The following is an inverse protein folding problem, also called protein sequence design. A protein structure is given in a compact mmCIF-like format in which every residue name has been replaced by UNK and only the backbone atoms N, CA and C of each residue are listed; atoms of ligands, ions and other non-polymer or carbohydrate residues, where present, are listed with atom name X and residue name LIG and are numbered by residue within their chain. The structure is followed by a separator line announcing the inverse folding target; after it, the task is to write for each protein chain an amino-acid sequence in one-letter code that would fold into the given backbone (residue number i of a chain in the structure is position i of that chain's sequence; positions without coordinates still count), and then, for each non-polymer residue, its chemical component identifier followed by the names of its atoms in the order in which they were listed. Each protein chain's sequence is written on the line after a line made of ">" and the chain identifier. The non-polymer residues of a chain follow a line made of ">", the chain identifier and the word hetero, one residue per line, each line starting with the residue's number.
data_IF_765235719262
#
_entry.id   IF_765235719262
#
_cell.length_a   1.000
_cell.length_b   1.000
_cell.length_c   1.000
_cell.angle_alpha   90.00
_cell.angle_beta   90.00
_cell.angle_gamma   90.00
#
_symmetry.space_group_name_H-M   'P 1'
#
loop_
_entity.id
_entity.type
_entity.pdbx_description
1 polymer ?
#
# COMPACT_ATOMS: atom_id res chain seq x y z
N UNK A 1 -22.06 -4.71 25.31
CA UNK A 1 -21.10 -5.20 25.95
C UNK A 1 -20.70 -3.80 26.15
N UNK A 2 -20.96 -2.86 27.03
CA UNK A 2 -20.83 -1.09 27.09
C UNK A 2 -19.03 -1.67 26.73
N UNK A 3 -18.28 -1.03 26.10
CA UNK A 3 -17.09 -0.76 25.31
C UNK A 3 -16.27 -1.73 24.59
N UNK A 4 -17.36 -2.11 23.74
CA UNK A 4 -16.64 -2.93 22.79
C UNK A 4 -15.83 -2.57 21.73
N UNK A 5 -15.64 -1.54 21.45
CA UNK A 5 -14.89 -1.07 20.54
C UNK A 5 -13.51 -0.56 20.95
N UNK A 6 -13.49 -0.26 22.19
CA UNK A 6 -11.95 -0.44 23.27
C UNK A 6 -11.82 -1.97 23.03
N UNK A 7 -12.33 -3.01 23.21
CA UNK A 7 -11.89 -3.93 23.69
C UNK A 7 -11.47 -4.59 22.12
N UNK A 8 -11.89 -4.27 21.23
CA UNK A 8 -11.53 -4.79 19.97
C UNK A 8 -10.26 -3.87 19.56
N UNK A 9 -10.20 -2.47 19.77
CA UNK A 9 -8.61 -2.18 19.66
C UNK A 9 -7.60 -2.41 20.23
N UNK A 10 -7.93 -2.84 21.46
CA UNK A 10 -7.00 -3.47 22.46
C UNK A 10 -6.52 -4.56 21.95
N UNK A 11 -7.49 -5.96 21.99
CA UNK A 11 -7.20 -7.21 21.23
C UNK A 11 -6.33 -7.03 20.37
N UNK A 12 -7.14 -6.02 18.98
CA UNK A 12 -6.15 -6.20 17.79
C UNK A 12 -4.66 -5.64 18.15
N UNK A 13 -4.20 -5.28 19.19
CA UNK A 13 -3.19 -4.43 19.46
C UNK A 13 -2.13 -6.00 20.01
N UNK A 14 -2.86 -6.87 21.03
CA UNK A 14 -2.60 -7.58 21.35
C UNK A 14 -2.25 -8.73 20.18
N UNK A 15 -3.04 -9.06 19.26
CA UNK A 15 -3.03 -9.94 18.17
C UNK A 15 -1.81 -9.54 17.53
N UNK A 16 -1.29 -7.96 17.45
CA UNK A 16 -0.11 -7.58 16.48
C UNK A 16 1.07 -8.15 17.93
N UNK A 17 0.95 -7.88 19.07
CA UNK A 17 1.77 -7.89 19.51
C UNK A 17 2.76 -9.88 19.50
N UNK A 18 1.56 -10.56 19.66
CA UNK A 18 1.48 -11.69 19.65
C UNK A 18 2.59 -12.11 18.12
N UNK A 19 2.15 -11.59 16.80
CA UNK A 19 2.89 -11.85 15.98
C UNK A 19 4.01 -11.24 15.52
N UNK A 20 4.27 -10.13 16.27
CA UNK A 20 5.63 -9.50 16.43
C UNK A 20 6.22 -10.47 17.02
N UNK A 21 6.20 -10.88 18.09
CA UNK A 21 6.88 -11.84 19.32
C UNK A 21 7.31 -13.03 18.08
N UNK A 22 6.68 -13.83 17.92
CA UNK A 22 6.94 -14.94 16.82
C UNK A 22 7.70 -14.82 15.91
N UNK A 23 7.19 -13.82 15.62
CA UNK A 23 8.22 -13.19 13.68
C UNK A 23 9.47 -13.20 14.58
N UNK A 24 9.76 -12.09 15.24
CA UNK A 24 10.87 -11.76 15.82
C UNK A 24 11.59 -12.98 16.73
N UNK A 25 11.03 -13.97 17.44
CA UNK A 25 11.95 -14.63 17.77
C UNK A 25 12.28 -15.98 16.52
N UNK A 26 11.54 -15.84 15.50
CA UNK A 26 11.71 -16.87 14.26
C UNK A 26 12.36 -15.86 13.20
N UNK A 27 12.81 -14.55 12.94
CA UNK A 27 13.20 -14.13 12.12
C UNK A 27 14.99 -14.37 11.59
N UNK A 28 15.40 -14.56 10.35
CA UNK A 28 16.71 -15.34 10.04
C UNK A 28 17.32 -14.08 10.77
N UNK A 29 18.49 -14.33 11.01
CA UNK A 29 19.99 -13.94 11.79
C UNK A 29 20.37 -12.86 10.81
N UNK A 30 20.74 -13.27 9.84
CA UNK A 30 21.18 -12.59 8.40
C UNK A 30 20.65 -12.81 6.73
N UNK A 31 21.46 -12.83 5.95
CA UNK A 31 20.72 -12.83 4.34
C UNK A 31 20.06 -14.12 4.08
N UNK A 32 18.55 -13.80 4.19
CA UNK A 32 18.15 -15.64 3.77
C UNK A 32 18.64 -15.38 2.39
N UNK A 33 18.38 -16.81 1.56
CA UNK A 33 18.03 -17.20 0.18
C UNK A 33 17.71 -16.72 -0.79
N UNK A 34 18.05 -16.59 -1.88
CA UNK A 34 16.96 -15.56 -2.74
C UNK A 34 17.42 -14.22 -2.85
N UNK A 35 16.38 -13.27 -3.16
CA UNK A 35 16.64 -11.70 -3.56
C UNK A 35 16.85 -11.51 -1.67
N UNK A 36 16.87 -11.79 -0.99
CA UNK A 36 16.69 -11.20 0.36
C UNK A 36 18.35 -10.33 0.73
N UNK A 37 19.47 -11.47 0.16
CA UNK A 37 20.84 -10.55 0.32
C UNK A 37 20.77 -9.44 -0.63
N UNK A 38 20.47 -9.35 -2.14
CA UNK A 38 20.77 -8.36 -2.86
C UNK A 38 19.40 -6.87 -2.43
N UNK A 39 18.41 -7.38 -1.73
CA UNK A 39 17.71 -6.12 -1.02
C UNK A 39 18.37 -5.37 -0.18
N UNK A 40 18.87 -6.26 1.14
CA UNK A 40 19.45 -5.54 1.98
C UNK A 40 20.82 -4.78 1.49
N UNK A 41 21.26 -5.32 0.69
CA UNK A 41 22.61 -4.98 0.62
C UNK A 41 22.09 -3.39 -0.10
N UNK A 42 20.85 -3.67 -1.26
CA UNK A 42 20.41 -2.14 -1.77
C UNK A 42 19.84 -1.26 -1.00
N UNK A 43 19.30 -1.88 -0.02
CA UNK A 43 18.74 -0.92 0.99
C UNK A 43 19.53 -0.13 1.62
N UNK A 44 20.73 -0.72 1.85
CA UNK A 44 21.68 -0.52 3.22
C UNK A 44 22.89 0.54 2.19
N UNK A 45 23.13 0.50 1.10
CA UNK A 45 23.72 1.35 -0.01
C UNK A 45 23.17 2.45 -0.63
N UNK A 46 21.77 2.35 -0.59
CA UNK A 46 20.80 2.95 -1.26
C UNK A 46 21.71 2.54 -2.92
N UNK A 47 21.37 1.11 -3.38
CA UNK A 47 21.98 0.87 -4.61
C UNK A 47 20.60 0.67 -5.82
N UNK A 48 21.07 0.28 -6.37
CA UNK A 48 19.89 -0.28 -7.66
C UNK A 48 20.06 -1.66 -8.13
N UNK A 49 18.45 -2.37 -7.49
CA UNK A 49 18.13 -3.86 -7.60
C UNK A 49 17.65 -4.34 -8.59
N UNK A 50 17.77 -5.37 -8.95
CA UNK A 50 16.70 -5.66 -9.98
C UNK A 50 15.58 -5.07 -10.34
N UNK A 51 15.24 -5.00 -11.97
CA UNK A 51 14.05 -4.61 -11.75
C UNK A 51 12.65 -5.45 -11.50
N UNK A 52 11.18 -5.04 -10.60
CA UNK A 52 11.04 -3.47 -10.75
C UNK A 52 12.04 -2.28 -9.96
N UNK A 53 12.58 -2.96 -9.04
CA UNK A 53 13.51 -2.40 -8.17
C UNK A 53 12.73 -1.48 -6.59
N UNK A 54 12.13 -2.05 -6.12
CA UNK A 54 10.59 -1.25 -5.46
C UNK A 54 11.43 -0.58 -4.30
N UNK A 55 11.34 0.84 -4.77
CA UNK A 55 12.24 2.05 -4.45
C UNK A 55 11.84 2.08 -3.02
N UNK A 56 10.27 2.19 -3.21
CA UNK A 56 10.03 2.62 -1.67
C UNK A 56 10.55 1.45 -0.37
N UNK A 57 10.04 0.23 -0.89
CA UNK A 57 10.52 -0.62 0.35
C UNK A 57 12.18 -0.73 0.65
N UNK A 58 13.12 -0.25 -0.58
CA UNK A 58 14.65 0.21 -0.19
C UNK A 58 14.45 1.17 0.59
N UNK A 59 13.95 2.33 0.69
CA UNK A 59 13.44 3.97 1.31
C UNK A 59 13.31 3.05 2.92
N UNK A 60 12.37 2.43 3.05
CA UNK A 60 12.01 1.34 4.24
C UNK A 60 13.17 0.93 4.81
N UNK A 61 13.45 -0.01 3.72
CA UNK A 61 14.49 -0.93 4.08
C UNK A 61 16.04 -0.17 4.51
N UNK A 62 16.30 1.12 4.22
CA UNK A 62 17.23 2.20 4.65
C UNK A 62 17.26 2.46 5.79
N UNK A 63 15.85 3.22 5.83
CA UNK A 63 15.32 3.57 7.75
C UNK A 63 15.82 2.79 8.62
N UNK A 64 15.23 1.28 8.88
CA UNK A 64 15.56 0.57 9.41
C UNK A 64 16.96 -0.20 9.59
N UNK A 65 17.71 -0.47 8.86
CA UNK A 65 19.72 -0.32 8.71
C UNK A 65 19.93 0.52 9.35
N UNK A 66 19.63 1.90 9.75
CA UNK A 66 20.23 2.86 10.53
C UNK A 66 20.28 2.08 11.72
N UNK A 67 19.49 1.33 12.57
CA UNK A 67 19.88 1.05 13.72
C UNK A 67 20.35 -0.13 14.06
N UNK A 68 21.49 -0.32 13.15
CA UNK A 68 22.06 -1.34 13.22
C UNK A 68 23.55 -0.53 13.15
N UNK A 69 23.73 0.83 13.21
CA UNK A 69 24.98 1.74 13.21
C UNK A 69 25.81 1.68 12.39
N UNK A 70 27.28 1.46 13.59
CA UNK A 70 28.22 0.98 12.84
C UNK A 70 28.83 -0.93 12.89
N UNK A 71 27.28 -1.59 13.52
CA UNK A 71 27.81 -2.71 12.90
C UNK A 71 27.36 -3.51 12.06
N UNK A 72 28.01 -4.05 11.14
CA UNK A 72 27.46 -4.29 9.76
C UNK A 72 27.28 -5.70 10.22
N UNK A 73 27.39 -6.62 10.66
CA UNK A 73 26.45 -7.61 11.32
C UNK A 73 24.87 -7.55 11.75
N UNK A 74 24.67 -6.86 12.31
CA UNK A 74 23.27 -6.15 12.38
C UNK A 74 22.17 -5.62 11.39
N UNK A 75 22.80 -5.75 10.39
CA UNK A 75 22.26 -5.19 9.37
C UNK A 75 20.96 -5.82 8.34
N UNK A 76 21.32 -6.64 8.48
CA UNK A 76 20.37 -8.40 7.60
C UNK A 76 19.52 -8.41 9.03
N UNK A 77 19.69 -8.56 10.09
CA UNK A 77 18.75 -8.57 11.50
C UNK A 77 17.92 -7.32 11.41
N UNK A 78 18.32 -6.49 11.27
CA UNK A 78 17.75 -4.96 11.03
C UNK A 78 16.58 -4.73 10.39
N UNK A 79 16.78 -5.26 8.72
CA UNK A 79 15.62 -5.12 7.66
C UNK A 79 14.84 -6.15 7.54
N UNK A 80 15.08 -7.76 8.71
CA UNK A 80 14.64 -8.68 8.75
C UNK A 80 13.37 -8.01 9.57
N UNK A 81 13.69 -7.42 10.62
CA UNK A 81 12.88 -6.56 11.81
C UNK A 81 11.89 -5.80 10.38
N UNK A 82 12.09 -5.16 9.65
CA UNK A 82 10.83 -4.13 9.35
C UNK A 82 10.04 -5.16 8.24
N UNK A 83 10.47 -6.62 7.66
CA UNK A 83 9.22 -7.57 7.64
C UNK A 83 8.64 -8.10 8.28
N UNK A 84 8.92 -8.26 9.53
CA UNK A 84 8.21 -8.77 10.77
C UNK A 84 6.96 -7.41 11.34
N UNK A 85 7.90 -6.80 11.26
CA UNK A 85 6.81 -5.53 11.64
C UNK A 85 5.88 -5.48 11.02
N UNK A 86 6.02 -5.38 9.35
CA UNK A 86 5.25 -5.11 8.25
C UNK A 86 4.01 -6.48 8.13
N UNK A 87 4.98 -7.66 8.41
CA UNK A 87 3.70 -8.97 8.78
C UNK A 87 2.74 -9.10 9.95
N UNK A 88 3.42 -8.19 10.87
CA UNK A 88 2.60 -8.01 12.35
C UNK A 88 1.17 -7.06 12.53
N UNK A 89 1.65 -5.75 11.52
CA UNK A 89 0.68 -5.20 10.65
C UNK A 89 -0.11 -5.66 10.30
N UNK A 90 0.00 -6.52 9.04
CA UNK A 90 -0.75 -7.54 8.13
C UNK A 90 -1.79 -8.22 8.77
N UNK A 91 -1.51 -8.69 10.42
CA UNK A 91 -2.20 -9.42 11.35
C UNK A 91 -2.94 -8.27 12.05
N UNK A 92 -2.43 -7.34 12.66
CA UNK A 92 -3.35 -6.40 12.87
C UNK A 92 -5.12 -6.16 12.26
N UNK A 93 -4.39 -5.29 11.03
CA UNK A 93 -5.47 -5.30 9.93
C UNK A 93 -6.62 -6.19 9.35
N UNK A 94 -5.87 -7.68 9.38
CA UNK A 94 -6.63 -8.62 9.08
C UNK A 94 -7.61 -9.00 10.15
N UNK A 95 -7.08 -8.85 11.33
CA UNK A 95 -8.21 -8.98 12.82
C UNK A 95 -8.98 -8.12 12.66
N UNK A 96 -8.95 -6.77 12.83
CA UNK A 96 -10.11 -5.58 12.27
C UNK A 96 -10.99 -5.89 11.37
N UNK A 97 -10.43 -5.89 10.35
CA UNK A 97 -11.60 -6.54 8.72
C UNK A 97 -12.12 -7.36 9.31
N UNK A 98 -11.61 -8.53 10.11
CA UNK A 98 -12.50 -10.07 9.98
C UNK A 98 -13.77 -9.61 10.80
N UNK A 99 -13.31 -9.04 12.86
CA UNK A 99 -13.90 -8.54 13.23
C UNK A 99 -15.60 -7.39 12.80
N UNK A 100 -14.91 -6.85 11.99
CA UNK A 100 -15.66 -5.43 10.74
C UNK A 100 -16.48 -6.14 10.36
N UNK A 101 -16.22 -7.26 9.78
CA UNK A 101 -17.16 -8.19 8.38
C UNK A 101 -18.18 -9.16 9.63
N UNK A 102 -17.70 -9.52 10.74
CA UNK A 102 -18.22 -10.27 11.91
C UNK A 102 -19.49 -9.62 12.60
N UNK A 103 -18.93 -8.89 12.70
CA UNK A 103 -20.00 -7.24 13.41
C UNK A 103 -20.85 -7.29 12.31
N UNK A 104 -20.69 -6.92 11.18
CA UNK A 104 -21.72 -6.95 10.30
C UNK A 104 -22.96 -7.60 9.81
N UNK A 105 -22.52 -8.60 10.31
CA UNK A 105 -23.36 -10.24 10.15
C UNK A 105 -24.02 -10.26 11.03
N UNK A 106 -23.48 -9.84 12.31
CA UNK A 106 -24.30 -10.69 13.52
C UNK A 106 -25.22 -9.35 14.12
N UNK A 107 -24.80 -7.81 14.10
CA UNK A 107 -24.76 -7.12 14.86
C UNK A 107 -25.14 -6.05 14.02
N UNK A 108 -26.47 -4.82 14.16
CA UNK A 108 -26.46 -3.67 13.47
C UNK A 108 -25.79 -2.72 13.68
N UNK A 109 -25.29 -1.89 12.92
CA UNK A 109 -23.85 -0.92 12.91
C UNK A 109 -24.00 -0.34 14.72
N UNK A 110 -24.90 -0.04 14.31
CA UNK A 110 -25.94 1.23 15.69
C UNK A 110 -26.00 0.59 16.93
N UNK A 111 -26.12 -0.68 17.12
CA UNK A 111 -26.69 -1.37 18.49
C UNK A 111 -25.08 -2.24 18.85
N UNK A 112 -24.86 -1.74 20.46
CA UNK A 112 -23.79 -2.26 20.99
C UNK A 112 -24.47 -4.12 21.14
N UNK A 113 -22.95 -4.97 20.52
CA UNK A 113 -23.63 -6.53 20.88
C UNK A 113 -23.35 -6.56 22.02
N UNK A 114 -24.48 -7.75 22.12
CA UNK A 114 -24.67 -8.75 23.30
C UNK A 114 -23.16 -9.31 24.05
N UNK A 115 -22.65 -9.51 25.18
CA UNK A 115 -21.45 -10.39 25.60
C UNK A 115 -21.17 -11.63 24.51
N UNK A 116 -22.69 -12.40 24.22
CA UNK A 116 -21.83 -13.54 23.64
C UNK A 116 -21.73 -13.45 21.95
N UNK A 117 -22.47 -12.13 21.34
CA UNK A 117 -22.14 -11.39 20.39
C UNK A 117 -20.25 -11.01 20.29
N UNK A 118 -20.27 -10.07 21.24
CA UNK A 118 -18.60 -9.30 21.07
C UNK A 118 -18.11 -10.58 21.43
N UNK A 119 -17.98 -11.65 22.27
CA UNK A 119 -16.93 -13.09 22.42
C UNK A 119 -17.29 -13.77 20.74
N UNK A 120 -18.04 -13.93 19.97
CA UNK A 120 -18.35 -14.56 19.23
C UNK A 120 -17.61 -13.97 17.57
N UNK A 121 -17.73 -12.41 18.16
CA UNK A 121 -17.17 -11.12 16.88
C UNK A 121 -15.40 -11.28 17.27
N UNK A 122 -15.02 -10.81 18.20
CA UNK A 122 -13.51 -10.80 18.76
C UNK A 122 -13.13 -12.24 18.56
N UNK A 123 -13.63 -13.72 18.48
CA UNK A 123 -13.29 -15.00 18.52
C UNK A 123 -12.83 -14.89 17.24
N UNK A 124 -14.06 -14.82 16.31
CA UNK A 124 -13.57 -15.07 14.93
C UNK A 124 -12.51 -14.30 14.34
N UNK A 125 -12.53 -12.73 14.50
CA UNK A 125 -11.24 -12.03 14.22
C UNK A 125 -10.45 -12.93 15.04
N UNK A 126 -9.68 -12.98 16.01
CA UNK A 126 -8.32 -13.77 16.84
C UNK A 126 -8.15 -14.86 16.14
N UNK A 127 -9.28 -16.00 15.85
CA UNK A 127 -8.90 -17.10 14.88
C UNK A 127 -8.15 -16.80 13.75
N UNK A 128 -8.86 -16.33 13.08
CA UNK A 128 -8.41 -16.07 11.42
C UNK A 128 -7.84 -15.27 11.24
N UNK A 129 -7.05 -14.25 12.42
CA UNK A 129 -5.90 -13.53 11.80
C UNK A 129 -4.97 -14.88 12.31
N UNK A 130 -4.88 -15.37 13.16
CA UNK A 130 -4.19 -16.11 13.86
C UNK A 130 -3.47 -16.91 13.36
N UNK A 131 -4.55 -17.90 12.74
CA UNK A 131 -4.84 -18.93 11.48
C UNK A 131 -3.73 -18.67 10.65
N UNK A 132 -4.34 -17.09 10.17
CA UNK A 132 -3.08 -16.95 8.70
C UNK A 132 -1.94 -16.87 9.39
N UNK A 133 -1.38 -15.87 10.40
CA UNK A 133 0.00 -15.18 11.15
C UNK A 133 0.43 -16.91 11.11
N UNK A 134 0.15 -18.30 11.57
CA UNK A 134 0.82 -19.36 11.38
C UNK A 134 0.86 -20.47 10.12
N UNK A 135 0.19 -19.62 9.24
CA UNK A 135 0.32 -20.46 7.96
C UNK A 135 1.99 -20.42 7.04
N UNK A 136 2.16 -21.57 6.59
CA UNK A 136 3.61 -21.86 6.06
C UNK A 136 3.98 -20.55 4.86
N UNK A 137 3.19 -20.44 4.07
CA UNK A 137 3.47 -19.01 3.08
C UNK A 137 3.42 -18.09 3.92
N UNK A 138 3.00 -17.67 4.64
CA UNK A 138 2.40 -16.30 5.39
C UNK A 138 4.18 -15.96 6.14
N UNK A 139 3.99 -16.94 7.03
CA UNK A 139 5.07 -16.92 8.36
C UNK A 139 6.77 -16.84 6.87
N UNK A 140 6.61 -17.88 6.14
CA UNK A 140 8.46 -17.77 5.42
C UNK A 140 8.51 -16.33 4.92
N UNK A 141 7.50 -15.52 4.28
CA UNK A 141 7.94 -14.11 4.15
C UNK A 141 8.09 -13.41 5.17
N UNK A 142 7.17 -14.07 6.27
CA UNK A 142 7.36 -12.80 7.16
C UNK A 142 8.59 -12.99 8.02
N UNK A 143 9.50 -13.34 8.16
CA UNK A 143 10.73 -13.71 8.99
C UNK A 143 11.85 -13.45 8.12
N UNK A 144 11.59 -12.72 6.47
CA UNK A 144 13.05 -12.22 6.24
C UNK A 144 12.96 -11.14 5.28
N UNK A 145 13.57 -10.41 4.65
CA UNK A 145 13.65 -9.24 4.20
C UNK A 145 13.08 -8.67 2.73
N UNK A 146 11.95 -9.36 2.59
CA UNK A 146 11.20 -9.55 1.28
C UNK A 146 9.69 -8.32 1.10
N UNK A 147 9.76 -7.81 0.03
CA UNK A 147 8.59 -6.95 -0.47
C UNK A 147 7.28 -7.72 -0.26
N UNK A 148 7.03 -8.81 -0.22
CA UNK A 148 5.38 -9.23 0.18
C UNK A 148 4.90 -9.25 1.13
N UNK A 149 5.94 -9.07 2.66
CA UNK A 149 5.63 -8.62 3.72
C UNK A 149 5.12 -7.32 3.66
N UNK A 150 5.95 -6.38 3.18
CA UNK A 150 5.23 -4.72 3.05
C UNK A 150 4.02 -4.80 2.19
N UNK A 151 4.14 -5.65 1.24
CA UNK A 151 2.90 -5.52 0.24
C UNK A 151 1.67 -6.15 0.76
N UNK A 152 1.85 -6.61 1.92
CA UNK A 152 0.88 -7.53 2.07
C UNK A 152 0.08 -6.68 3.61
N UNK A 153 0.84 -5.95 3.94
CA UNK A 153 0.36 -5.50 5.34
C UNK A 153 -0.37 -3.70 4.36
N UNK A 154 0.05 -3.46 3.09
CA UNK A 154 -0.39 -2.38 2.24
C UNK A 154 -1.37 -2.90 1.94
N UNK A 155 -1.86 -4.28 1.60
CA UNK A 155 -3.28 -4.74 1.23
C UNK A 155 -4.11 -4.64 2.29
N UNK A 156 -3.43 -5.44 3.19
CA UNK A 156 -4.47 -5.17 4.83
C UNK A 156 -5.13 -4.35 5.33
N UNK A 157 -4.08 -3.14 5.18
CA UNK A 157 -4.10 -1.58 5.64
C UNK A 157 -5.36 -0.83 4.49
N UNK A 158 -5.57 -1.23 3.39
CA UNK A 158 -6.51 -0.61 2.47
C UNK A 158 -7.47 -1.45 2.48
N UNK A 159 -7.66 -2.35 2.70
CA UNK A 159 -8.57 -3.15 2.84
C UNK A 159 -9.67 -3.18 3.90
N UNK A 160 -8.70 -2.79 5.20
CA UNK A 160 -9.22 -2.35 6.41
C UNK A 160 -9.64 -0.59 5.91
N UNK A 161 -9.29 0.16 5.46
CA UNK A 161 -9.41 1.20 5.74
C UNK A 161 -10.60 1.86 4.49
N UNK A 162 -11.19 0.86 3.34
CA UNK A 162 -12.27 0.46 2.87
C UNK A 162 -13.52 0.49 3.85
N UNK A 163 -13.26 -0.65 4.78
CA UNK A 163 -14.32 -0.89 5.19
C UNK A 163 -15.05 0.37 6.85
N UNK A 164 -13.22 1.43 6.52
CA UNK A 164 -13.99 2.07 7.73
C UNK A 164 -14.38 3.49 6.97
N UNK A 165 -14.13 3.67 5.77
CA UNK A 165 -14.97 4.56 4.45
C UNK A 165 -16.42 3.87 4.50
N UNK A 166 -16.61 2.59 4.57
CA UNK A 166 -18.08 2.56 4.47
C UNK A 166 -19.32 2.89 5.36
N UNK A 167 -18.51 3.16 7.01
CA UNK A 167 -18.92 2.84 8.12
C UNK A 167 -19.33 4.49 8.21
N UNK A 168 -18.59 5.20 7.24
CA UNK A 168 -18.76 6.86 7.69
C UNK A 168 -19.50 7.20 5.69
N UNK A 169 -19.94 6.61 5.29
CA UNK A 169 -19.89 6.95 3.76
C UNK A 169 -21.01 8.25 3.30
N UNK A 170 -21.93 8.27 4.08
CA UNK A 170 -23.27 9.32 3.94
C UNK A 170 -22.76 10.17 5.17
N UNK A 171 -21.58 10.82 5.41
CA UNK A 171 -21.35 11.73 6.41
C UNK A 171 -20.24 12.32 5.98
N UNK A 172 -20.27 13.97 6.10
CA UNK A 172 -19.19 14.89 5.68
C UNK A 172 -17.94 14.18 6.14
N UNK A 173 -16.94 14.96 4.93
CA UNK A 173 -15.64 14.57 4.60
C UNK A 173 -15.07 12.81 4.51
N UNK A 174 -16.33 11.93 3.98
CA UNK A 174 -16.11 10.71 4.04
C UNK A 174 -15.16 10.20 2.86
N UNK A 175 -14.93 11.34 2.21
CA UNK A 175 -14.21 10.99 1.05
C UNK A 175 -12.39 10.81 1.30
N UNK A 176 -11.88 11.56 2.55
CA UNK A 176 -10.63 11.09 2.87
C UNK A 176 -10.16 9.85 3.10
N UNK A 177 -10.68 9.07 3.46
CA UNK A 177 -10.57 7.87 3.63
C UNK A 177 -10.38 7.45 2.15
N UNK A 178 -10.83 7.32 0.72
CA UNK A 178 -10.45 7.26 -0.36
C UNK A 178 -9.63 7.70 -1.24
N UNK A 179 -9.26 9.44 -0.77
CA UNK A 179 -7.75 9.98 -1.06
C UNK A 179 -6.66 9.13 0.15
N UNK A 180 -6.65 8.63 1.18
CA UNK A 180 -5.85 7.90 1.86
C UNK A 180 -5.45 6.40 0.86
N UNK A 181 -6.46 5.67 0.75
CA UNK A 181 -6.44 4.64 0.07
C UNK A 181 -5.80 4.70 -1.30
N UNK A 182 -5.87 5.76 -2.05
CA UNK A 182 -5.19 6.12 -3.01
C UNK A 182 -3.86 6.69 -2.78
N UNK A 183 -3.68 7.41 -1.96
CA UNK A 183 -2.61 7.24 -1.57
C UNK A 183 -1.40 6.53 -0.92
N UNK A 184 -1.85 5.60 -0.04
CA UNK A 184 -0.98 4.36 0.56
C UNK A 184 -1.29 3.34 -1.16
N UNK A 185 -2.44 3.22 -2.17
CA UNK A 185 -1.97 2.40 -3.30
C UNK A 185 -0.86 3.19 -4.39
N UNK A 186 -0.79 4.16 -4.46
CA UNK A 186 0.54 5.48 -4.62
C UNK A 186 1.69 4.47 -4.42
N UNK A 187 1.89 4.57 -3.18
CA UNK A 187 3.26 4.43 -2.31
C UNK A 187 3.52 3.17 -2.34
N UNK A 188 2.63 1.29 -2.39
CA UNK A 188 2.65 0.54 -2.57
C UNK A 188 2.69 0.39 -3.75
N UNK A 189 2.56 0.66 -4.96
CA UNK A 189 3.48 0.55 -6.26
C UNK A 189 5.54 0.56 -6.20
N UNK A 190 5.65 2.08 -5.44
CA UNK A 190 7.11 1.90 -5.27
C UNK A 190 7.66 0.36 -3.74
N UNK A 191 6.71 -1.04 -3.72
CA UNK A 191 6.74 -2.09 -3.26
C UNK A 191 6.48 -3.10 -3.82
N UNK A 192 5.41 -3.06 -4.24
CA UNK A 192 4.94 -4.37 -5.40
C UNK A 192 3.58 -4.02 -5.85
N UNK A 193 3.17 -4.19 -7.13
CA UNK A 193 1.97 -4.27 -8.02
C UNK A 193 1.08 -4.96 -7.04
N UNK A 194 1.52 -6.00 -6.34
CA UNK A 194 0.03 -6.72 -5.91
C UNK A 194 -0.71 -5.93 -4.77
N UNK A 195 -0.71 -5.45 -4.52
CA UNK A 195 -1.68 -4.01 -3.86
C UNK A 195 -2.69 -3.63 -4.48
N UNK A 196 -2.71 -2.99 -5.87
CA UNK A 196 -3.13 -3.11 -7.05
C UNK A 196 -4.51 -4.18 -6.88
N UNK A 197 -4.41 -5.20 -6.76
CA UNK A 197 -5.39 -6.09 -6.57
C UNK A 197 -6.55 -5.94 -5.34
N UNK A 198 -6.76 -4.75 -4.78
CA UNK A 198 -7.27 -4.05 -3.88
C UNK A 198 -8.47 -3.50 -4.52
N UNK A 199 -8.47 -2.89 -5.82
CA UNK A 199 -9.19 -1.96 -6.68
C UNK A 199 -10.61 -2.93 -6.54
N UNK A 200 -10.79 -4.21 -7.21
CA UNK A 200 -11.99 -4.68 -7.08
C UNK A 200 -12.79 -4.88 -5.95
N UNK A 201 -12.23 -5.37 -4.72
CA UNK A 201 -12.61 -5.35 -3.35
C UNK A 201 -13.35 -3.93 -3.11
N UNK A 202 -12.17 -2.79 -3.22
CA UNK A 202 -12.58 -1.13 -3.40
C UNK A 202 -13.88 -1.18 -3.76
N UNK A 203 -13.99 -1.61 -5.31
CA UNK A 203 -14.91 -1.15 -6.21
C UNK A 203 -16.48 -1.60 -5.92
N UNK A 204 -16.25 -3.11 -5.32
CA UNK A 204 -17.67 -3.88 -4.65
C UNK A 204 -17.89 -2.84 -3.78
N UNK A 205 -17.21 -2.95 -2.35
CA UNK A 205 -17.55 -2.50 -0.95
C UNK A 205 -17.95 -0.52 -1.30
N UNK A 206 -17.69 0.40 -2.49
CA UNK A 206 -18.04 1.14 -2.83
C UNK A 206 -19.71 0.97 -3.47
N UNK A 207 -19.66 0.17 -4.81
CA UNK A 207 -21.20 -0.63 -5.03
C UNK A 207 -22.09 -0.71 -4.04
N UNK A 208 -21.51 -1.61 -3.34
CA UNK A 208 -22.68 -2.23 -1.74
C UNK A 208 -23.08 -1.52 -1.34
N UNK A 209 -22.29 -0.29 -0.90
CA UNK A 209 -22.73 0.76 0.13
C UNK A 209 -23.35 2.02 -0.40
N UNK A 210 -23.58 2.20 -2.24
CA UNK A 210 -23.83 3.45 -2.56
C UNK A 210 -24.76 3.36 -3.36
N UNK A 211 -25.28 2.15 -3.86
CA UNK A 211 -26.14 1.48 -4.84
C UNK A 211 -27.00 0.06 -4.20
N UNK A 212 -27.94 -0.28 -4.74
CA UNK A 212 -28.83 -1.45 -4.04
C UNK A 212 -28.30 -2.52 -5.14
N UNK A 213 -28.38 -3.52 -4.58
CA UNK A 213 -27.66 -4.81 -5.26
C UNK A 213 -28.58 -5.49 -6.30
N UNK A 214 -28.02 -5.57 -7.65
CA UNK A 214 -28.84 -6.02 -8.40
C UNK A 214 -27.79 -6.74 -9.33
N UNK A 215 -28.28 -7.83 -9.97
CA UNK A 215 -27.58 -8.69 -11.01
C UNK A 215 -26.69 -8.37 -11.64
N UNK A 216 -27.60 -7.03 -12.80
CA UNK A 216 -26.38 -6.10 -13.34
C UNK A 216 -25.66 -5.56 -13.17
N UNK A 217 -25.96 -4.62 -11.49
CA UNK A 217 -25.44 -3.97 -11.25
C UNK A 217 -24.03 -4.28 -10.61
N UNK A 218 -23.69 -5.66 -10.10
CA UNK A 218 -22.58 -6.79 -9.55
C UNK A 218 -22.08 -7.08 -11.13
N UNK A 219 -22.79 -7.44 -12.15
CA UNK A 219 -22.05 -7.42 -13.42
C UNK A 219 -21.08 -6.02 -13.95
N UNK A 220 -21.50 -5.02 -13.87
CA UNK A 220 -20.91 -4.01 -14.24
C UNK A 220 -20.18 -3.18 -13.33
N UNK A 221 -20.20 -3.37 -11.78
CA UNK A 221 -19.16 -3.12 -10.61
C UNK A 221 -17.77 -4.10 -11.45
N UNK A 222 -18.08 -5.72 -11.69
CA UNK A 222 -17.24 -6.43 -11.83
C UNK A 222 -16.14 -5.81 -13.18
N UNK A 223 -17.36 -5.73 -14.10
CA UNK A 223 -16.80 -4.84 -15.41
C UNK A 223 -15.65 -3.37 -14.78
N UNK A 224 -16.49 -2.83 -14.43
CA UNK A 224 -15.38 -1.62 -13.78
C UNK A 224 -14.31 -1.68 -12.82
N UNK A 225 -14.35 -2.82 -12.21
CA UNK A 225 -13.01 -2.89 -11.42
C UNK A 225 -12.10 -3.70 -12.22
N UNK A 226 -12.50 -4.29 -12.76
CA UNK A 226 -11.46 -5.15 -14.48
C UNK A 226 -10.51 -4.08 -14.92
N UNK A 227 -11.77 -2.82 -15.57
CA UNK A 227 -11.09 -1.70 -16.54
C UNK A 227 -10.56 -0.87 -15.46
N UNK A 228 -10.40 -0.61 -13.95
CA UNK A 228 -10.26 0.13 -13.63
C UNK A 228 -8.48 -0.35 -13.41
N UNK A 229 -8.65 -1.51 -12.86
CA UNK A 229 -7.37 -2.71 -12.40
C UNK A 229 -6.27 -2.80 -14.31
N UNK A 230 -6.75 -2.56 -14.73
CA UNK A 230 -6.19 -2.62 -16.34
C UNK A 230 -5.62 -1.19 -16.76
N UNK A 231 -6.34 0.05 -16.45
CA UNK A 231 -6.70 1.07 -16.49
C UNK A 231 -4.93 1.37 -15.62
N UNK A 232 -5.05 1.50 -14.87
CA UNK A 232 -3.71 1.58 -13.60
C UNK A 232 -2.48 0.90 -14.29
N UNK A 233 -2.51 -0.28 -14.56
CA UNK A 233 -1.89 -1.47 -14.72
C UNK A 233 -1.32 -1.17 -16.27
N UNK A 234 -1.71 -0.86 -16.87
CA UNK A 234 -1.45 -0.69 -18.46
C UNK A 234 -1.52 0.58 -19.32
N UNK A 235 -1.96 1.66 -18.93
CA UNK A 235 -2.59 2.70 -18.97
C UNK A 235 -1.54 3.66 -18.46
N UNK A 236 -1.99 3.92 -16.94
CA UNK A 236 -1.89 5.07 -16.35
C UNK A 236 0.01 4.51 -16.00
N UNK A 237 0.45 3.87 -15.34
CA UNK A 237 1.59 3.29 -14.92
C UNK A 237 2.48 3.28 -16.07
N UNK A 238 2.85 2.39 -16.91
CA UNK A 238 3.49 2.60 -18.39
C UNK A 238 2.97 3.87 -19.10
N UNK A 239 2.30 4.57 -18.89
CA UNK A 239 2.01 5.82 -19.70
C UNK A 239 2.45 7.16 -19.19
N UNK A 240 2.48 7.19 -17.87
CA UNK A 240 3.24 8.09 -17.36
C UNK A 240 4.77 7.90 -17.55
N UNK A 241 5.36 6.85 -17.19
CA UNK A 241 7.37 6.35 -17.91
C UNK A 241 6.94 6.63 -19.08
N UNK A 242 6.22 6.17 -20.36
CA UNK A 242 6.61 6.56 -21.59
C UNK A 242 6.26 7.85 -21.97
N UNK A 243 5.49 9.02 -21.44
CA UNK A 243 5.08 10.12 -21.85
C UNK A 243 6.77 10.79 -21.31
N UNK A 244 7.12 11.22 -20.21
CA UNK A 244 8.56 11.36 -19.36
C UNK A 244 9.61 10.89 -20.31
N UNK A 245 9.38 9.56 -20.81
CA UNK A 245 10.68 9.55 -21.79
C UNK A 245 10.52 10.05 -23.17
N UNK A 246 9.63 9.80 -23.76
CA UNK A 246 9.09 11.12 -25.27
C UNK A 246 9.42 12.57 -24.82
N UNK A 247 9.30 12.93 -23.86
CA UNK A 247 9.41 14.32 -23.51
C UNK A 247 11.00 14.52 -23.45
N UNK A 248 12.05 13.34 -22.61
CA UNK A 248 12.94 13.33 -22.79
C UNK A 248 13.91 13.25 -24.28
N UNK A 249 14.07 12.32 -24.87
CA UNK A 249 13.83 12.31 -26.17
C UNK A 249 13.88 13.30 -26.88
N UNK A 250 12.75 14.33 -27.11
CA UNK A 250 12.04 15.16 -27.68
C UNK A 250 13.46 16.55 -27.19
N UNK A 251 13.49 16.81 -25.82
CA UNK A 251 14.47 17.70 -26.07
C UNK A 251 15.97 17.48 -25.78
N UNK A 252 16.58 16.26 -25.63
CA UNK A 252 17.58 16.14 -26.04
C UNK A 252 18.15 16.22 -27.57
N UNK A 253 17.34 15.26 -27.86
CA UNK A 253 17.14 14.74 -29.77
C UNK A 253 17.18 16.17 -30.63
N UNK A 254 16.04 16.73 -30.34
CA UNK A 254 15.54 17.84 -31.18
C UNK A 254 15.86 19.20 -30.54
N UNK A 255 15.85 19.49 -29.01
CA UNK A 255 15.64 21.10 -29.23
C UNK A 255 17.68 21.32 -28.17
N UNK A 256 18.19 19.83 -28.60
CA UNK A 256 19.64 19.89 -27.72
C UNK A 256 20.33 20.05 -26.42
N UNK A 257 19.23 19.66 -25.42
CA UNK A 257 19.29 20.78 -24.41
C UNK A 257 19.92 19.11 -23.63
N UNK A 258 20.23 19.58 -22.48
CA UNK A 258 21.25 18.10 -21.71
C UNK A 258 20.37 17.63 -21.00
N UNK A 259 20.50 16.25 -20.53
CA UNK A 259 20.16 15.43 -20.16
C UNK A 259 19.21 15.48 -19.11
N UNK A 260 18.06 14.66 -18.72
CA UNK A 260 17.61 14.85 -17.74
C UNK A 260 16.26 16.19 -18.01
N UNK A 261 16.69 17.12 -18.76
CA UNK A 261 15.73 18.34 -18.85
C UNK A 261 14.11 18.14 -19.81
N UNK A 262 13.99 17.05 -19.99
CA UNK A 262 12.83 16.99 -20.69
C UNK A 262 11.71 15.63 -19.56
N UNK A 263 12.61 15.28 -18.44
CA UNK A 263 11.63 13.93 -17.52
C UNK A 263 11.33 15.53 -16.59
N UNK A 264 12.38 16.63 -16.30
CA UNK A 264 12.24 17.59 -15.35
C UNK A 264 10.95 18.25 -16.02
N UNK A 265 11.32 18.66 -17.20
CA UNK A 265 9.88 19.58 -17.88
C UNK A 265 8.67 18.60 -17.50
N UNK A 266 8.34 17.68 -17.45
CA UNK A 266 7.35 17.00 -17.98
C UNK A 266 6.84 16.83 -16.52
N UNK A 267 7.76 16.34 -15.49
CA UNK A 267 7.32 16.62 -14.02
C UNK A 267 6.53 17.63 -13.57
N UNK A 268 7.35 18.95 -13.60
CA UNK A 268 6.57 20.47 -13.90
C UNK A 268 5.18 20.50 -14.15
N UNK A 269 5.24 19.94 -15.39
CA UNK A 269 4.17 20.20 -16.44
C UNK A 269 3.22 19.70 -15.73
N UNK A 270 3.31 17.80 -15.29
CA UNK A 270 2.04 17.40 -14.92
C UNK A 270 1.62 17.60 -13.74
N UNK A 271 2.59 18.25 -12.49
CA UNK A 271 2.21 19.05 -11.29
C UNK A 271 1.36 20.16 -11.86
N UNK A 272 1.84 21.19 -12.74
CA UNK A 272 1.35 22.00 -12.80
C UNK A 272 -0.10 21.95 -13.27
N UNK A 273 -0.50 20.83 -14.23
CA UNK A 273 -1.75 20.22 -14.66
C UNK A 273 -2.84 20.08 -13.92
N UNK A 274 -2.08 19.10 -12.65
CA UNK A 274 -2.64 18.54 -11.91
C UNK A 274 -3.02 19.75 -10.79
N UNK A 275 -2.15 20.86 -10.48
CA UNK A 275 -2.53 22.02 -9.63
C UNK A 275 -3.73 22.79 -10.34
N UNK A 276 -3.80 22.94 -11.23
CA UNK A 276 -4.27 23.72 -12.34
C UNK A 276 -6.07 22.75 -12.00
N UNK A 277 -5.57 21.92 -12.45
CA UNK A 277 -7.45 20.59 -12.51
C UNK A 277 -8.10 20.74 -11.27
N UNK A 278 -7.20 21.04 -10.06
CA UNK A 278 -7.61 21.05 -8.61
C UNK A 278 -8.15 22.23 -8.36
N UNK A 279 -7.31 23.42 -8.96
CA UNK A 279 -8.13 24.31 -8.24
C UNK A 279 -9.11 25.11 -8.89
N UNK A 280 -9.10 24.32 -10.54
CA UNK A 280 -10.72 24.84 -11.35
C UNK A 280 -11.55 23.93 -11.21
N UNK A 281 -11.56 22.41 -10.58
CA UNK A 281 -12.42 21.56 -10.23
C UNK A 281 -13.46 22.48 -9.15
N UNK A 282 -12.38 22.93 -7.95
CA UNK A 282 -13.17 23.81 -6.83
C UNK A 282 -13.67 24.59 -6.98
N UNK A 283 -13.44 25.56 -7.62
CA UNK A 283 -13.71 26.89 -8.25
C UNK A 283 -15.15 26.67 -8.41
N UNK A 284 -15.34 25.46 -9.67
CA UNK A 284 -16.63 25.34 -10.45
C UNK A 284 -17.43 24.31 -9.89
N UNK A 285 -17.14 23.84 -8.09
CA UNK A 285 -17.91 23.12 -7.48
C UNK A 285 -18.01 21.68 -7.94
N UNK A 286 -16.95 21.08 -8.61
CA UNK A 286 -17.23 19.80 -9.06
C UNK A 286 -16.74 18.39 -8.45
N UNK A 287 -17.48 18.16 -7.27
CA UNK A 287 -17.24 17.44 -6.42
C UNK A 287 -16.44 15.74 -6.67
N UNK A 288 -17.01 15.48 -7.75
CA UNK A 288 -16.62 13.92 -8.56
C UNK A 288 -15.10 14.23 -8.59
N UNK A 289 -15.23 14.93 -9.60
CA UNK A 289 -13.98 15.68 -10.78
C UNK A 289 -12.98 15.84 -10.09
N UNK A 290 -13.06 16.65 -9.19
CA UNK A 290 -12.10 17.23 -7.81
C UNK A 290 -11.84 16.18 -7.06
N UNK A 291 -12.26 15.05 -6.68
CA UNK A 291 -11.80 14.38 -6.13
C UNK A 291 -11.38 13.20 -6.76
N UNK A 292 -11.76 12.96 -8.54
CA UNK A 292 -10.81 12.35 -9.06
C UNK A 292 -9.55 12.84 -9.61
N UNK A 293 -9.20 13.76 -9.35
CA UNK A 293 -7.89 14.55 -9.73
C UNK A 293 -7.40 14.75 -8.77
N UNK A 294 -7.38 14.53 -7.43
CA UNK A 294 -7.22 14.69 -6.19
C UNK A 294 -6.55 13.35 -5.72
N UNK A 295 -7.61 12.26 -5.76
CA UNK A 295 -7.09 10.78 -6.37
C UNK A 295 -5.79 10.67 -7.00
N UNK A 296 -5.38 11.02 -8.40
CA UNK A 296 -4.49 11.26 -9.21
C UNK A 296 -3.57 11.83 -9.01
N UNK A 297 -3.46 12.92 -7.89
CA UNK A 297 -2.23 13.51 -7.86
C UNK A 297 -1.58 13.17 -6.16
N UNK A 298 -2.55 12.04 -5.28
CA UNK A 298 -1.63 11.66 -4.57
C UNK A 298 -1.07 9.83 -4.73
N UNK A 299 -2.18 9.25 -5.84
CA UNK A 299 -1.36 8.08 -5.92
C UNK A 299 0.17 8.33 -6.59
N UNK A 300 0.23 10.04 -7.65
CA UNK A 300 1.17 10.50 -7.83
C UNK A 300 2.52 10.94 -7.12
N UNK A 301 1.87 11.19 -5.63
CA UNK A 301 3.04 11.43 -4.95
C UNK A 301 3.50 10.20 -4.36
N UNK A 302 2.46 9.23 -4.47
CA UNK A 302 3.18 7.96 -3.50
C UNK A 302 4.01 7.11 -4.25
N UNK A 303 3.60 7.31 -6.01
CA UNK A 303 4.82 6.61 -7.00
C UNK A 303 6.14 7.64 -7.32
N UNK A 304 6.37 8.61 -6.99
CA UNK A 304 7.33 9.83 -6.92
C UNK A 304 8.51 8.53 -6.46
N UNK A 305 8.42 7.64 -5.32
CA UNK A 305 9.66 7.14 -5.14
C UNK A 305 10.44 6.66 -5.98
N UNK A 306 9.71 5.97 -7.34
CA UNK A 306 10.32 5.45 -8.37
C UNK A 306 11.41 6.86 -9.05
N UNK A 307 11.66 7.74 -8.58
CA UNK A 307 12.51 8.69 -9.06
C UNK A 307 14.11 8.45 -8.24
N UNK A 308 14.04 8.01 -7.09
CA UNK A 308 15.31 7.32 -6.49
C UNK A 308 15.83 6.58 -7.16
N UNK A 309 15.57 5.45 -8.25
CA UNK A 309 15.88 4.61 -8.60
C UNK A 309 16.78 5.27 -10.01
N UNK A 310 16.12 6.14 -10.63
CA UNK A 310 16.59 7.20 -12.00
C UNK A 310 17.71 8.44 -11.08
N UNK A 311 18.04 8.85 -10.19
CA UNK A 311 18.36 9.37 -8.90
C UNK A 311 19.88 8.44 -8.98
N UNK A 312 19.67 7.09 -8.33
CA UNK A 312 20.53 6.62 -7.66
C UNK A 312 21.43 5.62 -9.14
N UNK A 313 20.42 5.46 -10.33
CA UNK A 313 21.73 5.04 -11.87
C UNK A 313 22.41 5.74 -11.73
N UNK A 314 21.83 6.84 -11.74
CA UNK A 314 22.96 8.06 -12.09
C UNK A 314 24.21 8.63 -11.68
N UNK A 315 24.00 8.25 -9.94
CA UNK A 315 25.17 8.25 -9.69
C UNK A 315 25.98 7.09 -9.44
N UNK A 316 25.84 5.99 -10.39
CA UNK A 316 26.66 5.11 -10.96
C UNK A 316 27.02 4.54 -9.64
N UNK A 317 26.24 3.78 -8.80
CA UNK A 317 26.71 3.00 -7.90
C UNK A 317 27.01 1.76 -8.17
N UNK A 318 28.29 0.99 -7.37
CA UNK A 318 28.57 -0.02 -7.66
C UNK A 318 27.56 -1.55 -8.02
N UNK A 319 26.47 -1.66 -7.69
CA UNK A 319 25.46 -1.99 -7.93
C UNK A 319 24.38 -1.73 -8.54
N UNK A 320 24.41 -1.26 -10.03
CA UNK A 320 23.42 -1.24 -10.64
C UNK A 320 22.78 -1.83 -11.79
N UNK A 321 21.83 -2.49 -11.97
CA UNK A 321 20.99 -3.37 -12.75
C UNK A 321 20.11 -2.94 -13.77
N UNK A 322 19.61 -1.69 -13.93
CA UNK A 322 19.09 -0.89 -14.24
C UNK A 322 20.01 -0.08 -15.60
#
# INVERSE_FOLDING_TARGET
>A
MKNYKQVNIYLGWFIFLIAATVYLLTMESSASFWDCSERITAAYKLEVPHPPGAPFFMLMGRFFTLFAGSDLSKVAAAMNTMSVLASAFTILFLFWTITHLSRRLIVKMDDEPSLGQAVAILGSGAIGALAYAFTDSFWFISVEAEAYATSLMFTALVFWAVLKWENVADKPHANRWLVLITFIMGLSIGVHLLNLLTIPAIVFVYYFRKHKVTKWGFVGALGASIALLGAVMYVIIPGIISSAAKFELLFVNSFKLPYNSGVIFFIVFAFSLLAFGLWYTAKKQRVLLHTLILGLSVISIGYSSYTLLVIRAQANPPMNQN
#
